data_IF_903115436668
#
_entry.id   IF_903115436668
#
_cell.length_a   1.000
_cell.length_b   1.000
_cell.length_c   1.000
_cell.angle_alpha   90.00
_cell.angle_beta   90.00
_cell.angle_gamma   90.00
#
_symmetry.space_group_name_H-M   'P 1'
#
loop_
_entity.id
_entity.type
_entity.pdbx_description
1 polymer ?
#
# COMPACT_ATOMS: atom_id res chain seq x y z
N UNK A 1 8.75 11.28 -1.68
CA UNK A 1 9.32 10.75 -3.21
C UNK A 1 9.03 9.72 -4.20
N UNK A 2 8.90 9.07 -3.90
CA UNK A 2 7.89 7.81 -4.34
C UNK A 2 6.95 7.69 -4.89
N UNK A 3 5.91 8.17 -3.99
CA UNK A 3 4.66 8.58 -4.30
C UNK A 3 4.51 10.02 -5.17
N UNK A 4 5.21 10.75 -4.94
CA UNK A 4 5.48 12.10 -5.72
C UNK A 4 5.70 11.67 -7.40
N UNK A 5 6.65 10.91 -7.31
CA UNK A 5 6.96 10.14 -9.16
C UNK A 5 5.98 9.59 -9.43
N UNK A 6 5.12 8.74 -8.77
CA UNK A 6 3.79 8.21 -9.32
C UNK A 6 2.73 9.07 -9.45
N UNK A 7 2.68 9.85 -8.66
CA UNK A 7 1.45 11.74 -9.15
C UNK A 7 2.27 12.21 -10.46
N UNK A 8 3.38 11.80 -10.99
CA UNK A 8 3.99 12.72 -11.65
C UNK A 8 3.55 12.11 -13.07
N UNK A 9 3.90 10.67 -13.13
CA UNK A 9 3.88 9.55 -13.99
C UNK A 9 1.82 9.98 -14.21
N UNK A 10 1.28 9.87 -13.29
CA UNK A 10 -0.55 10.00 -13.43
C UNK A 10 -1.25 11.11 -13.97
N UNK A 11 -0.62 12.48 -13.29
CA UNK A 11 -0.87 13.63 -13.49
C UNK A 11 -0.24 14.07 -14.72
N UNK A 12 1.47 14.37 -14.66
CA UNK A 12 1.98 15.39 -15.21
C UNK A 12 2.60 14.46 -16.55
N UNK A 13 2.10 13.22 -16.92
CA UNK A 13 2.76 12.64 -17.85
C UNK A 13 1.07 12.07 -18.74
N UNK A 14 0.63 11.69 -18.16
CA UNK A 14 -0.56 11.21 -18.15
C UNK A 14 -1.98 12.17 -18.59
N UNK A 15 -1.84 13.21 -17.43
CA UNK A 15 -2.87 14.55 -17.86
C UNK A 15 -4.16 13.97 -16.98
N UNK A 16 -4.04 12.88 -16.11
CA UNK A 16 -5.19 12.37 -15.52
C UNK A 16 -5.15 13.02 -13.66
N UNK A 17 -5.55 13.92 -13.72
CA UNK A 17 -5.94 14.16 -12.16
C UNK A 17 -6.27 13.27 -11.25
N UNK A 18 -5.32 12.95 -10.58
CA UNK A 18 -6.52 11.57 -9.37
C UNK A 18 -5.71 12.16 -7.85
N UNK A 19 -6.44 12.09 -7.60
CA UNK A 19 -6.19 12.85 -5.62
C UNK A 19 -6.55 11.30 -4.62
N UNK A 20 -7.06 10.19 -5.38
CA UNK A 20 -7.14 9.13 -4.82
C UNK A 20 -6.14 8.11 -4.01
N UNK A 21 -4.68 8.72 -4.61
CA UNK A 21 -3.25 7.97 -4.19
C UNK A 21 -3.13 7.38 -2.70
N UNK A 22 -3.54 8.28 -2.08
CA UNK A 22 -3.44 7.92 -0.18
C UNK A 22 -3.91 6.54 -0.02
N UNK A 23 -5.04 5.71 -0.76
CA UNK A 23 -5.50 4.33 -0.59
C UNK A 23 -4.46 3.28 -0.86
N UNK A 24 -4.07 3.73 -2.14
CA UNK A 24 -2.80 2.12 -2.71
C UNK A 24 -1.77 2.67 -1.56
N UNK A 25 -1.22 3.54 -1.06
CA UNK A 25 0.13 3.59 -0.46
C UNK A 25 -0.40 3.47 0.86
N UNK A 26 -1.87 3.79 1.86
CA UNK A 26 -2.39 2.87 2.87
C UNK A 26 -2.55 1.02 2.82
N UNK A 27 -3.05 0.40 1.72
CA UNK A 27 -2.94 -0.87 1.38
C UNK A 27 -1.41 -1.17 1.31
N UNK A 28 -0.34 -0.88 0.79
CA UNK A 28 0.91 -1.69 1.08
C UNK A 28 1.27 -1.48 2.32
N UNK A 29 1.07 -0.24 3.02
CA UNK A 29 1.77 -0.14 4.21
C UNK A 29 1.03 -0.88 5.50
N UNK A 30 -0.38 -0.93 5.26
CA UNK A 30 -1.26 -1.64 5.62
C UNK A 30 -0.46 -3.72 5.73
N UNK A 31 -0.24 -4.11 4.46
CA UNK A 31 0.38 -5.41 4.49
C UNK A 31 1.57 -5.44 5.01
N UNK A 32 2.48 -4.17 5.20
CA UNK A 32 3.78 -4.55 5.63
C UNK A 32 2.89 -4.64 7.12
N UNK A 33 2.55 -3.40 7.70
CA UNK A 33 1.81 -3.84 9.16
C UNK A 33 1.44 -4.55 9.76
N UNK A 34 0.83 -5.57 8.75
CA UNK A 34 0.40 -6.92 9.52
C UNK A 34 1.46 -7.75 9.26
N UNK A 35 2.43 -7.86 8.46
CA UNK A 35 3.59 -8.52 8.71
C UNK A 35 4.28 -8.31 10.66
N UNK A 36 4.68 -7.34 10.80
CA UNK A 36 5.28 -6.57 11.40
C UNK A 36 4.49 -6.63 12.75
N UNK A 37 3.25 -6.63 12.86
CA UNK A 37 2.39 -7.09 13.84
C UNK A 37 2.46 -8.87 14.60
N UNK A 38 2.50 -9.66 13.05
CA UNK A 38 2.75 -10.68 13.18
C UNK A 38 4.28 -11.19 13.95
N UNK A 39 5.30 -10.26 13.67
CA UNK A 39 6.68 -10.44 14.00
C UNK A 39 6.78 -10.41 15.39
N UNK A 40 5.59 -9.07 15.91
CA UNK A 40 6.21 -8.85 17.08
C UNK A 40 5.56 -9.94 17.91
N UNK A 41 3.89 -10.37 17.58
CA UNK A 41 3.16 -11.17 18.23
C UNK A 41 3.36 -12.95 18.12
N UNK A 42 4.72 -13.37 17.62
CA UNK A 42 5.12 -14.33 17.27
C UNK A 42 4.01 -15.41 17.19
N UNK A 43 3.70 -16.82 18.20
CA UNK A 43 2.63 -17.24 17.94
C UNK A 43 1.24 -16.79 18.56
N UNK A 44 1.37 -16.05 19.19
CA UNK A 44 0.15 -15.17 19.60
C UNK A 44 -0.80 -14.41 18.62
N UNK A 45 -2.06 -13.88 19.45
CA UNK A 45 -2.90 -12.81 18.32
C UNK A 45 -1.96 -11.45 18.30
N UNK A 46 -2.27 -10.89 17.30
CA UNK A 46 -1.16 -9.69 17.24
C UNK A 46 -2.18 -8.54 18.60
N UNK A 47 -1.32 -7.51 19.61
CA UNK A 47 -1.88 -6.88 20.32
C UNK A 47 -3.48 -6.15 20.40
N UNK A 48 -2.91 -5.27 19.60
CA UNK A 48 -4.57 -5.07 18.87
C UNK A 48 -5.87 -5.92 19.05
N UNK A 49 -5.64 -7.00 18.36
CA UNK A 49 -6.37 -8.11 18.22
C UNK A 49 -7.40 -8.48 19.80
N UNK A 50 -6.19 -8.96 20.50
CA UNK A 50 -6.18 -8.99 22.02
C UNK A 50 -6.87 -7.52 22.31
N UNK A 51 -6.80 -6.82 22.15
CA UNK A 51 -7.22 -5.34 23.25
C UNK A 51 -9.00 -5.40 22.25
N UNK A 52 -9.05 -5.72 21.43
CA UNK A 52 -10.73 -5.62 20.84
C UNK A 52 -10.98 -7.19 20.82
N UNK A 53 -10.66 -7.95 22.10
CA UNK A 53 -11.20 -9.72 22.21
C UNK A 53 -11.36 -10.25 21.35
N UNK A 54 -10.67 -10.43 20.00
CA UNK A 54 -10.93 -11.26 19.02
C UNK A 54 -10.45 -12.59 19.83
N UNK A 55 -10.73 -13.53 19.30
CA UNK A 55 -10.47 -15.04 19.69
C UNK A 55 -9.39 -16.26 18.65
N UNK A 56 -9.50 -15.24 17.45
CA UNK A 56 -8.97 -15.97 16.26
C UNK A 56 -8.06 -14.89 14.87
N UNK A 57 -7.17 -15.65 14.64
CA UNK A 57 -6.69 -15.08 13.49
C UNK A 57 -7.69 -14.52 12.25
N UNK A 58 -8.29 -13.85 11.69
CA UNK A 58 -9.27 -13.79 10.30
C UNK A 58 -8.50 -14.04 9.20
N UNK A 59 -9.07 -15.01 8.27
CA UNK A 59 -8.12 -15.45 7.16
C UNK A 59 -7.15 -14.83 6.37
N UNK A 60 -7.54 -13.30 6.10
CA UNK A 60 -7.29 -12.53 5.52
C UNK A 60 -5.74 -11.84 5.92
N UNK A 61 -5.49 -12.08 7.37
CA UNK A 61 -4.13 -12.26 7.93
C UNK A 61 -3.24 -13.86 7.92
N UNK A 62 -3.87 -14.81 7.39
CA UNK A 62 -3.37 -15.70 7.25
C UNK A 62 -1.66 -15.64 6.43
N UNK A 63 -0.83 -16.59 6.43
CA UNK A 63 0.56 -15.99 6.15
C UNK A 63 1.65 -14.59 5.98
N UNK A 64 0.78 -13.66 6.60
CA UNK A 64 1.08 -12.52 7.12
C UNK A 64 2.33 -12.51 8.18
N UNK A 65 2.74 -14.34 8.41
CA UNK A 65 4.00 -13.82 9.55
C UNK A 65 5.41 -14.69 8.39
N UNK A 66 5.14 -14.63 7.11
CA UNK A 66 6.27 -14.82 6.42
C UNK A 66 6.13 -13.61 5.26
N UNK A 67 7.89 -13.44 5.14
CA UNK A 67 7.68 -12.06 4.75
C UNK A 67 7.72 -11.73 3.32
N UNK A 68 7.95 -12.60 2.36
CA UNK A 68 7.98 -13.04 1.42
C UNK A 68 6.32 -12.83 0.53
N UNK A 69 5.57 -13.21 1.63
CA UNK A 69 4.26 -13.43 0.85
C UNK A 69 3.64 -11.80 1.53
N UNK A 70 3.88 -11.61 2.70
CA UNK A 70 3.94 -9.97 3.14
C UNK A 70 4.42 -8.79 1.99
N UNK A 71 5.43 -8.66 1.30
CA UNK A 71 5.83 -8.21 0.11
C UNK A 71 4.86 -8.61 -0.86
N UNK A 72 4.41 -9.70 -1.36
CA UNK A 72 3.48 -9.92 -2.43
C UNK A 72 2.74 -9.11 -2.16
N UNK A 73 1.58 -9.25 -0.97
CA UNK A 73 0.65 -8.58 -0.32
C UNK A 73 0.58 -6.56 -0.68
N UNK A 74 2.19 -6.23 -0.09
CA UNK A 74 2.13 -5.19 -0.61
C UNK A 74 2.59 -4.86 -2.09
N UNK A 75 2.37 -5.59 -2.65
CA UNK A 75 2.56 -4.88 -4.09
C UNK A 75 0.90 -5.46 -5.44
N UNK A 76 0.73 -6.75 -4.78
CA UNK A 76 -0.82 -7.34 -5.22
C UNK A 76 -2.21 -6.85 -4.76
N UNK A 77 -1.95 -6.59 -3.25
CA UNK A 77 -3.38 -5.82 -2.69
C UNK A 77 -3.40 -4.40 -3.08
N UNK A 78 -2.90 -3.00 -3.21
CA UNK A 78 -3.00 -2.34 -3.86
C UNK A 78 -3.10 -2.25 -5.62
N UNK A 79 -2.02 -3.41 -6.17
CA UNK A 79 -2.35 -3.68 -7.73
C UNK A 79 -3.38 -4.01 -8.69
N UNK A 80 -3.87 -4.91 -7.79
CA UNK A 80 -5.15 -5.76 -8.00
C UNK A 80 -6.29 -4.30 -7.65
N UNK A 81 -6.56 -3.75 -6.59
CA UNK A 81 -7.20 -2.51 -6.78
C UNK A 81 -7.29 -1.28 -7.72
N UNK A 82 -6.13 -1.40 -8.21
CA UNK A 82 -5.96 0.07 -9.27
C UNK A 82 -5.95 -0.70 -10.16
N UNK A 83 -6.03 -2.07 -10.58
CA UNK A 83 -5.90 -2.90 -12.10
C UNK A 83 -7.92 -2.83 -12.02
N UNK A 84 -8.62 -3.22 -11.42
CA UNK A 84 -9.94 -3.15 -11.20
C UNK A 84 -10.43 -2.06 -11.25
N UNK A 85 -10.33 -0.73 -10.19
CA UNK A 85 -10.50 0.62 -10.47
C UNK A 85 -10.21 1.03 -12.25
N UNK A 86 -9.07 1.32 -12.05
CA UNK A 86 -8.80 1.41 -13.47
C UNK A 86 -9.43 1.25 -15.12
N UNK A 87 -9.63 0.03 -14.90
CA UNK A 87 -10.60 -0.97 -15.98
C UNK A 87 -11.99 -0.52 -15.73
N UNK A 88 -12.37 -0.53 -14.73
CA UNK A 88 -13.83 0.21 -14.58
C UNK A 88 -13.74 2.11 -15.17
N UNK A 89 -12.52 2.47 -14.63
CA UNK A 89 -12.70 3.76 -14.83
C UNK A 89 -12.54 4.29 -16.89
N UNK A 90 -11.55 3.67 -17.15
CA UNK A 90 -10.89 3.41 -18.73
C UNK A 90 -12.01 2.87 -19.72
N UNK A 91 -13.20 1.97 -19.23
CA UNK A 91 -13.83 1.11 -19.83
C UNK A 91 -15.51 2.49 -20.02
N UNK A 92 -15.16 2.84 -18.98
CA UNK A 92 -16.18 4.14 -18.66
C UNK A 92 -15.89 6.16 -19.78
N UNK A 93 -14.77 5.02 -19.53
CA UNK A 93 -13.95 6.29 -20.50
C UNK A 93 -14.21 8.26 -19.97
N UNK A 94 -14.17 7.71 -18.93
CA UNK A 94 -13.88 8.82 -17.47
C UNK A 94 -12.83 10.05 -17.68
N UNK A 95 -13.14 11.02 -17.86
CA UNK A 95 -12.23 12.22 -18.19
C UNK A 95 -11.65 13.09 -16.91
N UNK A 96 -11.27 14.10 -17.16
CA UNK A 96 -10.84 15.28 -16.66
C UNK A 96 -11.52 15.30 -14.75
N UNK A 97 -11.90 15.63 -14.16
CA UNK A 97 -12.62 16.16 -13.08
C UNK A 97 -13.22 15.08 -12.81
N UNK A 98 -14.03 14.30 -13.29
CA UNK A 98 -14.68 13.09 -12.93
C UNK A 98 -13.74 11.85 -12.36
N UNK A 99 -12.96 11.89 -12.56
CA UNK A 99 -11.95 10.97 -12.51
C UNK A 99 -11.11 11.17 -11.15
N UNK A 100 -10.76 12.98 -10.79
CA UNK A 100 -10.46 12.92 -9.96
C UNK A 100 -11.52 12.93 -8.89
N UNK A 101 -12.94 12.93 -9.15
CA UNK A 101 -13.76 12.98 -8.15
C UNK A 101 -13.96 11.30 -7.47
N UNK A 102 -14.12 10.62 -8.86
CA UNK A 102 -14.17 8.88 -8.13
C UNK A 102 -12.78 8.54 -7.61
N UNK A 103 -11.44 9.01 -7.69
CA UNK A 103 -10.41 8.45 -6.79
C UNK A 103 -10.11 8.68 -5.60
N UNK A 104 -11.33 10.30 -5.29
CA UNK A 104 -11.41 10.89 -3.98
C UNK A 104 -12.66 10.00 -3.31
N UNK A 105 -13.32 8.92 -3.94
CA UNK A 105 -14.57 8.54 -2.89
C UNK A 105 -14.24 7.16 -2.91
N UNK A 106 -13.20 6.71 -3.64
CA UNK A 106 -12.79 5.24 -3.41
C UNK A 106 -12.06 5.82 -2.27
N UNK A 107 -10.74 6.46 -2.20
CA UNK A 107 -9.94 6.63 -1.12
C UNK A 107 -11.26 7.33 0.68
N UNK A 108 -12.27 7.82 0.04
CA UNK A 108 -12.88 8.32 1.29
C UNK A 108 -13.73 6.63 1.39
N UNK A 109 -14.50 5.82 0.98
CA UNK A 109 -15.04 4.79 1.05
C UNK A 109 -14.06 3.63 2.05
N UNK A 110 -12.74 3.74 1.06
CA UNK A 110 -11.41 2.73 1.57
C UNK A 110 -11.26 3.31 3.13
N UNK A 111 -10.84 4.85 3.05
CA UNK A 111 -11.31 5.17 5.00
C UNK A 111 -12.48 4.99 5.84
N UNK A 112 -13.76 4.70 5.51
CA UNK A 112 -14.89 4.42 6.53
C UNK A 112 -14.77 2.80 6.56
N UNK A 113 -14.42 2.23 5.57
CA UNK A 113 -14.24 0.77 5.63
C UNK A 113 -13.19 0.12 6.26
N UNK A 114 -12.07 0.79 6.56
CA UNK A 114 -10.47 0.75 8.08
C UNK A 114 -11.16 1.60 9.01
N UNK A 115 -12.00 2.01 8.74
CA UNK A 115 -12.33 2.65 10.81
C UNK A 115 -13.66 1.86 11.26
N UNK A 116 -14.37 0.87 10.57
CA UNK A 116 -15.12 0.44 10.74
C UNK A 116 -14.25 -1.07 11.99
N UNK A 117 -14.51 -1.16 13.11
CA UNK A 117 -13.95 -2.36 13.16
C UNK A 117 -14.88 -4.15 13.50
N UNK A 118 -15.87 -3.49 12.90
CA UNK A 118 -16.65 -4.91 11.98
C UNK A 118 -15.89 -5.68 11.58
N UNK A 119 -14.70 -5.20 10.62
CA UNK A 119 -14.58 -5.01 8.97
C UNK A 119 -13.33 -6.43 9.37
N UNK A 120 -12.62 -6.11 10.59
CA UNK A 120 -11.30 -7.03 10.96
C UNK A 120 -10.36 -5.90 10.64
N UNK A 121 -10.10 -5.15 10.33
CA UNK A 121 -8.85 -4.02 10.54
C UNK A 121 -8.33 -3.53 11.36
N UNK A 122 -9.31 -3.23 12.65
CA UNK A 122 -8.88 -2.81 13.49
C UNK A 122 -8.98 -1.86 13.72
N UNK A 123 -9.82 -1.22 12.92
CA UNK A 123 -10.32 0.32 13.48
C UNK A 123 -9.47 1.44 13.11
N UNK A 124 -9.35 2.26 14.06
CA UNK A 124 -8.49 3.35 14.35
C UNK A 124 -7.76 3.53 15.54
N UNK A 125 -7.83 2.06 16.23
CA UNK A 125 -6.81 1.35 17.11
C UNK A 125 -5.22 1.15 16.99
N UNK A 126 -4.49 1.52 15.52
CA UNK A 126 -3.33 1.80 14.76
C UNK A 126 -2.64 0.06 15.41
N UNK A 127 -1.73 -0.46 14.67
CA UNK A 127 -0.82 -0.93 14.96
C UNK A 127 0.55 -0.82 15.42
N UNK A 128 0.75 -1.41 16.87
CA UNK A 128 1.85 -0.87 17.94
C UNK A 128 2.78 -2.16 18.19
N UNK A 129 4.19 -1.40 18.76
CA UNK A 129 4.87 -2.38 19.18
C UNK A 129 5.98 -3.12 18.27
N UNK A 130 6.43 -2.59 17.16
CA UNK A 130 6.99 -2.70 15.98
C UNK A 130 8.71 -2.64 16.86
N UNK A 131 9.20 -3.82 17.01
CA UNK A 131 10.30 -3.68 17.25
C UNK A 131 11.51 -4.37 16.51
N UNK A 132 11.01 -5.56 15.46
CA UNK A 132 12.05 -5.58 14.60
C UNK A 132 11.33 -5.84 13.38
N UNK A 133 12.29 -6.37 12.88
CA UNK A 133 12.25 -6.65 11.31
C UNK A 133 12.92 -7.37 10.55
N UNK A 134 12.10 -8.92 10.30
CA UNK A 134 13.65 -10.22 9.55
C UNK A 134 13.99 -10.02 10.82
N UNK A 135 13.99 -9.70 12.24
CA UNK A 135 14.94 -10.19 13.28
C UNK A 135 16.04 -9.27 13.55
N UNK A 136 16.04 -8.47 12.89
CA UNK A 136 16.77 -6.98 13.22
C UNK A 136 16.22 -5.72 14.12
N UNK A 137 16.80 -5.43 15.06
CA UNK A 137 16.08 -4.15 15.84
C UNK A 137 15.61 -2.95 14.30
N UNK A 138 14.59 -2.87 14.36
CA UNK A 138 14.23 -1.61 13.92
C UNK A 138 14.91 -0.42 14.40
N UNK A 139 15.77 -0.25 15.64
CA UNK A 139 16.12 1.17 16.56
C UNK A 139 17.89 0.97 15.78
N UNK A 140 18.30 -0.53 15.34
CA UNK A 140 19.69 -0.37 15.16
C UNK A 140 20.10 0.41 14.20
N UNK A 141 21.55 1.08 14.66
CA UNK A 141 22.10 2.08 13.48
C UNK A 141 21.95 1.02 11.72
N UNK A 142 22.33 -0.10 11.91
CA UNK A 142 22.87 -0.82 10.66
C UNK A 142 21.27 -1.08 9.76
N UNK A 143 20.51 -1.74 10.85
CA UNK A 143 19.01 -1.38 10.11
C UNK A 143 18.42 -0.18 9.33
N UNK A 144 18.53 0.60 10.46
CA UNK A 144 18.36 2.13 9.23
C UNK A 144 19.07 2.68 8.51
N UNK A 145 20.25 2.61 8.52
CA UNK A 145 20.90 2.39 6.87
C UNK A 145 20.76 1.74 5.89
N UNK A 146 20.41 -0.15 5.85
CA UNK A 146 20.11 -0.68 5.29
C UNK A 146 18.92 -0.24 4.70
N UNK A 147 17.99 0.13 5.42
CA UNK A 147 17.02 0.57 5.30
C UNK A 147 16.58 1.77 4.24
N UNK A 148 17.51 2.55 5.01
CA UNK A 148 17.88 4.45 4.16
C UNK A 148 18.01 3.47 2.86
N UNK A 149 19.32 2.54 2.23
CA UNK A 149 19.73 2.71 1.24
C UNK A 149 18.57 1.71 0.28
N UNK A 150 18.17 0.70 1.13
CA UNK A 150 16.72 0.31 -0.57
C UNK A 150 15.82 1.02 -0.26
N UNK A 151 15.25 2.21 0.52
CA UNK A 151 14.88 2.94 -0.01
C UNK A 151 15.10 4.09 -1.37
N UNK A 152 16.37 4.29 -0.97
CA UNK A 152 17.27 5.56 -2.24
C UNK A 152 17.12 3.71 -3.62
N UNK A 153 17.98 2.94 -3.21
CA UNK A 153 17.50 2.12 -4.46
C UNK A 153 15.89 1.84 -5.39
N UNK A 154 15.22 1.99 -4.04
CA UNK A 154 13.88 1.58 -4.49
C UNK A 154 13.48 2.82 -5.47
N UNK A 155 13.93 4.13 -4.81
CA UNK A 155 13.67 5.50 -5.61
C UNK A 155 14.12 5.45 -7.09
N UNK A 156 15.05 5.05 -7.52
CA UNK A 156 15.93 4.86 -8.34
C UNK A 156 15.35 3.93 -9.45
N UNK A 157 15.25 2.47 -9.13
CA UNK A 157 13.85 1.47 -9.76
C UNK A 157 12.84 2.37 -9.81
N UNK A 158 12.00 3.17 -9.23
CA UNK A 158 11.14 3.29 -9.74
C UNK A 158 10.81 4.76 -10.35
N UNK A 159 11.99 5.50 -10.30
CA UNK A 159 12.50 6.28 -11.64
C UNK A 159 12.57 5.83 -12.79
N UNK A 160 13.35 4.58 -12.82
CA UNK A 160 14.17 4.12 -13.94
C UNK A 160 12.83 3.40 -14.41
N UNK A 161 11.67 2.86 -14.29
CA UNK A 161 10.55 2.22 -14.13
C UNK A 161 9.53 2.93 -15.40
N UNK A 162 9.89 4.10 -14.62
CA UNK A 162 8.79 5.06 -14.87
C UNK A 162 9.09 5.76 -16.34
N UNK A 163 10.45 6.00 -16.12
CA UNK A 163 10.83 6.27 -18.03
C UNK A 163 10.89 5.38 -18.82
N UNK A 164 11.24 4.20 -18.39
CA UNK A 164 10.89 2.92 -19.59
C UNK A 164 9.10 2.88 -19.83
N UNK A 165 8.42 3.03 -18.81
CA UNK A 165 7.42 3.07 -19.25
C UNK A 165 6.78 4.50 -20.14
N UNK A 166 7.10 5.65 -19.57
CA UNK A 166 7.10 6.76 -20.67
C UNK A 166 7.84 6.38 -22.08
N UNK A 167 8.34 5.89 -22.31
CA UNK A 167 9.18 5.73 -23.79
C UNK A 167 7.98 4.65 -24.66
N UNK A 168 8.28 3.89 -23.54
CA UNK A 168 7.03 2.47 -24.41
C UNK A 168 5.98 2.68 -24.59
N UNK A 169 5.92 1.42 -26.24
CA UNK A 169 4.44 2.36 -26.77
C UNK A 169 2.91 2.67 -26.19
N UNK A 170 2.88 1.70 -24.46
CA UNK A 170 2.08 2.22 -23.90
C UNK A 170 1.65 3.45 -23.46
N UNK A 171 2.97 3.79 -22.78
CA UNK A 171 3.53 5.71 -22.50
C UNK A 171 2.74 6.40 -23.88
N UNK A 172 3.20 6.35 -24.76
CA UNK A 172 2.81 7.04 -26.26
C UNK A 172 1.19 7.16 -26.77
N UNK A 173 0.43 6.00 -25.52
CA UNK A 173 -0.64 5.97 -26.16
C UNK A 173 -1.42 7.10 -24.88
N UNK A 174 -0.56 7.32 -23.66
CA UNK A 174 -1.50 7.96 -22.89
C UNK A 174 -1.13 9.46 -23.17
N UNK A 175 -0.64 10.25 -23.79
CA UNK A 175 -0.64 11.23 -24.49
C UNK A 175 -1.33 11.76 -25.95
#
# INVERSE_FOLDING_TARGET
AIVAVALELVWGYAGMLSLGHGIFFALGGYAMGMYLMRQAAGDGLPAFMSFLSWSELPWFWWGTQHFAWAMLLVVLVPGLLALVFGWFAFRSKIKGVYFSIMTQALTYAGMLLFFRNETGFGGNNGFTGFTTLLGFSVTAISTRAALFMATVLLLLLTLWIGYLLAQSKFGRVLT
#
